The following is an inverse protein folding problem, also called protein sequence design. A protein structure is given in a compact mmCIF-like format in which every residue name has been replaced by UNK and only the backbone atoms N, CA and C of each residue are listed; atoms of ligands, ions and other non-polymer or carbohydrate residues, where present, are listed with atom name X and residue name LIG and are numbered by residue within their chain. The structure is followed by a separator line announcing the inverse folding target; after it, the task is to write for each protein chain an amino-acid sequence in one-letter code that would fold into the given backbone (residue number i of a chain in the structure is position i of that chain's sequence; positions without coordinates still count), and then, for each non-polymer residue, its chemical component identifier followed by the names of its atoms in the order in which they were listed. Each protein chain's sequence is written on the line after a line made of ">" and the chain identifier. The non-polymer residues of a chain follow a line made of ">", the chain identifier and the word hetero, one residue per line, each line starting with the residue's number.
data_IF_452065164259
#
_entry.id   IF_452065164259
#
_cell.length_a   1.000
_cell.length_b   1.000
_cell.length_c   1.000
_cell.angle_alpha   90.00
_cell.angle_beta   90.00
_cell.angle_gamma   90.00
#
_symmetry.space_group_name_H-M   'P 1'
#
loop_
_entity.id
_entity.type
_entity.pdbx_description
1 polymer ?
#
# COMPACT_ATOMS: atom_id res chain seq x y z
N UNK A 1 -42.83 -20.84 -39.37
CA UNK A 1 -44.41 -21.06 -38.80
C UNK A 1 -44.63 -20.84 -37.49
N UNK A 2 -45.29 -19.43 -36.80
CA UNK A 2 -45.88 -18.47 -36.76
C UNK A 2 -45.69 -17.27 -36.47
N UNK A 3 -45.07 -16.28 -36.85
CA UNK A 3 -46.17 -15.14 -37.33
C UNK A 3 -47.16 -14.50 -36.36
N UNK A 4 -47.09 -13.76 -35.69
CA UNK A 4 -47.67 -12.60 -35.16
C UNK A 4 -47.55 -11.60 -35.15
N UNK A 5 -48.64 -10.59 -35.58
CA UNK A 5 -48.06 -8.43 -35.95
C UNK A 5 -49.04 -8.06 -35.78
N UNK A 6 -48.41 -6.65 -35.51
CA UNK A 6 -49.14 -5.15 -35.29
C UNK A 6 -50.51 -5.23 -34.28
N UNK A 7 -50.64 -3.79 -33.83
CA UNK A 7 -50.36 -2.18 -34.37
C UNK A 7 -50.87 -1.27 -32.94
N UNK A 8 -50.25 -0.17 -33.39
CA UNK A 8 -50.58 0.80 -32.28
C UNK A 8 -50.10 2.07 -32.23
N UNK A 9 -50.19 2.76 -32.90
CA UNK A 9 -50.05 4.14 -33.80
C UNK A 9 -51.00 5.08 -32.57
N UNK A 10 -50.65 5.59 -32.04
CA UNK A 10 -51.18 7.22 -31.86
C UNK A 10 -50.54 8.31 -32.09
N UNK A 11 -51.02 9.37 -32.83
CA UNK A 11 -50.43 10.24 -33.40
C UNK A 11 -50.73 11.77 -32.09
N UNK A 12 -49.90 13.03 -32.57
CA UNK A 12 -50.15 14.51 -32.32
C UNK A 12 -50.24 14.55 -30.94
N UNK A 13 -50.10 15.68 -30.44
CA UNK A 13 -50.17 17.10 -30.03
C UNK A 13 -49.39 18.46 -30.43
N UNK A 14 -49.36 19.43 -31.69
CA UNK A 14 -48.56 20.30 -31.54
C UNK A 14 -49.06 21.80 -30.73
N UNK A 15 -47.98 22.26 -30.02
CA UNK A 15 -48.42 22.95 -28.87
C UNK A 15 -47.22 24.08 -28.98
N UNK A 16 -46.80 24.90 -30.10
CA UNK A 16 -46.08 26.10 -29.75
C UNK A 16 -46.48 27.41 -29.03
N UNK A 17 -45.94 27.19 -27.74
CA UNK A 17 -45.64 28.58 -26.79
C UNK A 17 -44.64 29.42 -26.72
N UNK A 18 -44.95 30.70 -27.54
CA UNK A 18 -43.86 31.44 -27.73
C UNK A 18 -43.77 31.89 -26.27
N UNK A 19 -42.28 31.69 -25.33
CA UNK A 19 -41.82 32.30 -24.31
C UNK A 19 -41.23 33.14 -24.71
N UNK A 20 -41.57 34.44 -23.65
CA UNK A 20 -40.88 35.77 -23.66
C UNK A 20 -39.08 35.69 -23.45
N UNK A 21 -38.16 36.34 -23.58
CA UNK A 21 -37.07 36.11 -22.95
C UNK A 21 -36.85 36.88 -21.70
N UNK A 22 -37.04 36.20 -20.19
CA UNK A 22 -36.49 37.38 -19.31
C UNK A 22 -35.54 37.39 -19.12
N UNK A 23 -35.20 38.88 -18.62
CA UNK A 23 -33.94 39.41 -18.49
C UNK A 23 -33.04 38.38 -17.11
N UNK A 24 -32.33 37.35 -17.06
CA UNK A 24 -31.47 37.22 -15.75
C UNK A 24 -30.82 38.11 -15.37
N UNK A 25 -30.67 38.65 -14.29
CA UNK A 25 -30.00 39.40 -12.83
C UNK A 25 -28.23 38.81 -13.02
N UNK A 26 -27.79 39.67 -13.19
CA UNK A 26 -26.62 39.59 -12.71
C UNK A 26 -26.19 38.36 -11.74
N UNK A 27 -25.60 37.38 -12.09
CA UNK A 27 -25.28 36.39 -10.77
C UNK A 27 -24.19 37.23 -10.01
N UNK A 28 -24.09 37.04 -8.82
CA UNK A 28 -22.98 37.42 -8.01
C UNK A 28 -22.17 36.22 -8.12
N UNK A 29 -20.69 37.00 -8.43
CA UNK A 29 -19.18 35.84 -8.94
C UNK A 29 -19.14 35.55 -7.50
N UNK A 30 -19.51 34.10 -7.33
CA UNK A 30 -19.09 33.10 -6.78
C UNK A 30 -17.60 33.95 -5.97
N UNK A 31 -17.47 33.87 -4.74
CA UNK A 31 -16.18 34.45 -3.95
C UNK A 31 -15.26 32.59 -3.94
N UNK A 32 -13.89 33.39 -4.57
CA UNK A 32 -13.05 32.23 -4.65
C UNK A 32 -13.03 31.79 -3.22
N UNK A 33 -13.02 30.30 -3.24
CA UNK A 33 -12.40 29.77 -1.49
C UNK A 33 -11.07 29.85 -1.35
N UNK A 34 -10.90 30.86 -0.33
CA UNK A 34 -9.23 30.71 0.10
C UNK A 34 -8.38 29.67 0.38
N UNK A 35 -7.61 29.53 -0.31
CA UNK A 35 -6.99 28.35 0.01
C UNK A 35 -6.71 27.37 0.88
N UNK A 36 -7.38 26.58 1.48
CA UNK A 36 -7.19 25.95 2.81
C UNK A 36 -5.69 25.90 2.99
N UNK A 37 -4.65 25.89 4.19
CA UNK A 37 -3.51 25.69 4.65
C UNK A 37 -3.14 24.60 4.41
N UNK A 38 -2.29 24.04 3.16
CA UNK A 38 -1.52 23.57 2.70
C UNK A 38 -0.79 22.23 4.28
N UNK A 39 -1.55 21.03 4.05
CA UNK A 39 -1.09 19.81 5.11
C UNK A 39 0.38 20.36 5.35
N UNK A 40 0.66 19.87 6.65
CA UNK A 40 2.46 19.87 6.66
C UNK A 40 2.78 18.78 6.35
N UNK A 41 4.31 19.41 5.02
CA UNK A 41 4.96 18.49 4.51
C UNK A 41 5.46 16.95 4.98
N UNK A 42 5.43 16.08 4.56
CA UNK A 42 5.60 14.65 5.13
C UNK A 42 7.23 14.25 5.09
N UNK A 43 7.59 14.36 5.94
CA UNK A 43 8.97 13.63 5.56
C UNK A 43 9.19 12.18 4.57
N UNK A 44 9.96 12.75 3.68
CA UNK A 44 9.78 11.43 2.67
C UNK A 44 11.06 10.74 3.25
N UNK A 45 10.94 9.15 3.57
CA UNK A 45 11.47 8.06 4.04
C UNK A 45 12.23 7.60 2.79
N UNK A 46 11.45 7.15 1.52
CA UNK A 46 11.47 6.14 0.22
C UNK A 46 10.99 6.86 -1.01
N UNK A 47 11.82 7.22 -1.87
CA UNK A 47 10.79 7.60 -3.55
C UNK A 47 11.73 6.83 -3.86
N UNK A 48 11.28 5.81 -4.89
CA UNK A 48 11.85 5.10 -5.86
C UNK A 48 12.29 5.42 -6.99
N UNK A 49 13.57 5.23 -7.75
CA UNK A 49 13.98 5.64 -8.91
C UNK A 49 13.85 4.37 -10.41
N UNK A 50 14.25 4.32 -11.22
CA UNK A 50 14.63 2.99 -12.15
C UNK A 50 15.87 2.51 -11.42
N UNK A 51 16.44 2.94 -10.50
CA UNK A 51 17.49 2.42 -9.87
C UNK A 51 17.40 1.44 -8.38
N UNK A 52 18.35 0.97 -7.68
CA UNK A 52 18.15 0.08 -6.92
C UNK A 52 18.39 1.10 -5.53
N UNK A 53 18.30 2.31 -5.81
CA UNK A 53 18.66 3.01 -4.38
C UNK A 53 17.72 4.17 -4.72
N UNK A 54 16.89 4.61 -3.76
CA UNK A 54 16.05 5.60 -3.45
C UNK A 54 16.71 6.76 -3.37
N UNK A 55 15.83 8.20 -4.01
CA UNK A 55 16.39 9.42 -4.15
C UNK A 55 16.75 9.71 -2.67
N UNK A 56 16.69 9.35 -1.44
CA UNK A 56 17.37 9.54 -0.12
C UNK A 56 18.19 9.23 -0.13
N UNK A 57 18.71 7.94 -1.25
CA UNK A 57 20.37 7.14 -0.60
C UNK A 57 19.93 5.75 -0.29
N UNK A 58 18.59 5.48 0.30
CA UNK A 58 18.52 4.25 1.03
C UNK A 58 18.61 2.75 -0.26
N UNK A 59 19.07 2.17 0.23
CA UNK A 59 18.32 0.34 -0.90
C UNK A 59 17.40 0.25 -0.08
N UNK A 60 16.70 -1.22 -1.76
CA UNK A 60 16.21 -2.05 -1.08
C UNK A 60 16.17 -3.15 -1.97
N UNK A 61 15.78 -4.22 -1.17
CA UNK A 61 16.31 -5.40 -1.65
C UNK A 61 14.66 -6.33 -0.91
N UNK A 62 14.50 -7.37 -1.75
CA UNK A 62 13.56 -8.58 -1.95
C UNK A 62 14.19 -9.65 -0.99
N UNK A 63 12.89 -10.13 -0.41
CA UNK A 63 13.58 -11.68 0.06
C UNK A 63 12.20 -12.60 0.29
N UNK A 64 12.31 -13.39 0.70
CA UNK A 64 11.03 -14.55 0.98
C UNK A 64 11.72 -15.52 2.49
N UNK A 65 10.59 -15.68 2.34
CA UNK A 65 10.76 -16.83 4.21
C UNK A 65 9.75 -17.83 3.69
N UNK A 66 10.27 -19.03 4.27
CA UNK A 66 8.92 -20.24 4.69
C UNK A 66 9.23 -21.07 5.65
N UNK A 67 8.84 -21.73 6.02
CA UNK A 67 8.83 -23.32 7.23
C UNK A 67 9.74 -23.77 6.77
N UNK A 68 9.22 -24.42 5.50
CA UNK A 68 10.20 -24.96 4.56
C UNK A 68 10.69 -24.70 3.33
N UNK A 69 11.73 -24.60 3.24
CA UNK A 69 12.69 -24.64 2.53
C UNK A 69 12.08 -24.54 0.61
N UNK A 70 11.68 -23.31 -0.16
CA UNK A 70 11.06 -24.09 -1.11
C UNK A 70 9.64 -23.27 -1.72
N UNK A 71 8.85 -23.54 -0.35
CA UNK A 71 6.94 -23.35 -0.30
C UNK A 71 7.10 -21.83 -0.42
N UNK A 72 8.93 -21.18 -0.72
CA UNK A 72 7.95 -19.38 -0.99
C UNK A 72 9.43 -19.42 -2.37
N UNK A 73 9.70 -18.34 -3.17
CA UNK A 73 10.64 -18.34 -3.46
C UNK A 73 10.27 -16.60 -4.62
N UNK A 74 11.62 -15.67 -4.26
CA UNK A 74 11.08 -14.51 -4.94
C UNK A 74 11.69 -14.73 -6.23
N UNK A 75 11.29 -14.21 -7.58
CA UNK A 75 11.52 -14.16 -8.59
C UNK A 75 12.06 -12.73 -9.43
N UNK A 76 11.60 -11.84 -9.11
CA UNK A 76 11.94 -10.41 -9.55
C UNK A 76 11.58 -9.50 -8.54
N UNK A 77 12.50 -8.70 -8.44
CA UNK A 77 12.33 -7.00 -7.73
C UNK A 77 12.67 -5.99 -8.62
N UNK A 78 11.66 -5.38 -9.16
CA UNK A 78 12.06 -4.78 -10.79
C UNK A 78 11.68 -3.31 -9.96
N UNK A 79 12.41 -1.98 -9.99
CA UNK A 79 11.71 -0.91 -10.09
C UNK A 79 11.50 -0.34 -11.36
N UNK A 80 10.58 0.59 -11.01
CA UNK A 80 9.97 1.69 -11.55
C UNK A 80 10.08 3.07 -11.52
N UNK A 81 9.59 3.53 -12.05
CA UNK A 81 9.61 5.19 -11.89
C UNK A 81 8.34 5.08 -10.46
N UNK A 82 8.93 5.23 -9.54
CA UNK A 82 7.77 5.58 -8.66
C UNK A 82 7.27 4.49 -7.87
N UNK A 83 7.21 3.30 -8.30
CA UNK A 83 7.49 2.10 -7.44
C UNK A 83 8.23 0.93 -7.90
N UNK A 84 8.56 0.22 -6.77
CA UNK A 84 9.11 -1.50 -6.75
C UNK A 84 7.85 -2.25 -6.79
N UNK A 85 8.10 -3.38 -8.45
CA UNK A 85 7.31 -4.80 -7.92
C UNK A 85 7.85 -5.86 -7.46
N UNK A 86 7.17 -6.15 -6.48
CA UNK A 86 7.69 -7.35 -6.52
C UNK A 86 6.63 -8.42 -6.64
N UNK A 87 7.64 -9.76 -7.53
CA UNK A 87 6.81 -11.10 -7.94
C UNK A 87 7.79 -12.25 -7.65
N UNK A 88 6.84 -13.13 -7.05
CA UNK A 88 7.27 -14.67 -6.80
C UNK A 88 6.25 -15.55 -6.96
N UNK A 89 6.20 -16.51 -6.19
CA UNK A 89 5.39 -17.84 -5.37
C UNK A 89 5.34 -17.37 -4.14
N UNK A 90 4.38 -18.74 -3.92
CA UNK A 90 3.96 -18.87 -2.31
C UNK A 90 3.17 -20.02 -2.47
N UNK A 91 3.69 -21.41 -1.55
CA UNK A 91 2.50 -22.60 -1.69
C UNK A 91 2.90 -23.16 -0.63
N UNK A 92 2.38 -24.34 -0.27
CA UNK A 92 2.57 -25.62 0.86
C UNK A 92 2.69 -26.97 0.27
N UNK A 93 3.64 -27.47 -0.82
CA UNK A 93 3.77 -28.57 -1.43
C UNK A 93 4.71 -29.20 -0.39
N UNK A 94 5.42 -28.62 -0.10
CA UNK A 94 6.26 -28.97 1.90
C UNK A 94 5.60 -28.96 3.09
N UNK A 95 4.52 -28.23 2.82
CA UNK A 95 3.33 -27.94 3.95
C UNK A 95 3.95 -26.89 5.01
N UNK A 96 4.55 -25.82 4.70
CA UNK A 96 4.58 -24.94 5.25
C UNK A 96 3.46 -24.06 6.03
N UNK A 97 3.43 -23.97 7.10
CA UNK A 97 1.97 -23.51 8.19
C UNK A 97 2.31 -22.03 7.64
N UNK A 98 3.32 -21.22 7.48
CA UNK A 98 3.71 -20.07 7.51
C UNK A 98 5.01 -19.81 6.11
N UNK A 99 4.89 -19.03 5.49
CA UNK A 99 5.38 -18.30 4.58
C UNK A 99 5.30 -16.86 4.11
N UNK A 100 6.21 -16.14 3.36
CA UNK A 100 5.40 -14.63 2.46
C UNK A 100 7.00 -14.65 1.68
N UNK A 101 6.84 -13.48 0.91
CA UNK A 101 7.83 -12.98 -0.16
C UNK A 101 7.14 -11.30 -0.05
N UNK A 102 8.75 -10.43 0.59
CA UNK A 102 8.48 -9.26 0.74
C UNK A 102 9.88 -8.11 -0.15
N UNK A 103 9.62 -6.92 0.14
CA UNK A 103 10.80 -6.02 -0.55
C UNK A 103 11.00 -5.26 1.01
N UNK A 104 12.39 -5.16 1.43
CA UNK A 104 13.04 -4.26 2.79
C UNK A 104 13.30 -3.20 2.21
N UNK A 105 13.13 -2.06 3.07
CA UNK A 105 13.24 -0.50 2.27
C UNK A 105 14.05 0.43 3.28
N UNK A 106 15.42 0.76 3.19
CA UNK A 106 16.34 0.67 3.97
C UNK A 106 16.11 2.49 4.32
N UNK A 107 15.54 2.93 5.49
CA UNK A 107 15.86 4.39 5.68
C UNK A 107 17.26 5.00 5.06
N UNK A 108 17.23 6.18 4.67
CA UNK A 108 18.52 6.90 4.30
C UNK A 108 18.85 8.45 5.43
N UNK A 109 19.50 8.95 5.81
CA UNK A 109 21.19 8.09 5.31
C UNK A 109 21.28 7.20 6.25
N UNK A 110 22.02 5.98 5.78
CA UNK A 110 21.99 4.36 6.30
C UNK A 110 22.21 4.72 7.49
N UNK A 111 21.42 3.77 8.21
CA UNK A 111 21.21 3.51 9.91
C UNK A 111 19.63 3.83 10.81
N UNK A 112 20.25 3.97 11.53
CA UNK A 112 18.51 3.95 12.53
C UNK A 112 18.22 5.68 12.47
N UNK A 113 16.99 5.56 12.38
CA UNK A 113 16.55 6.38 12.21
C UNK A 113 15.00 6.51 13.60
N UNK A 114 15.12 7.96 14.19
CA UNK A 114 14.23 7.97 15.18
C UNK A 114 12.76 8.64 14.84
N UNK A 115 11.84 7.60 14.60
CA UNK A 115 10.45 7.86 14.20
C UNK A 115 9.22 8.38 15.23
N UNK A 116 9.95 8.52 16.45
CA UNK A 116 8.71 8.34 17.12
C UNK A 116 7.98 9.66 17.62
N UNK A 117 8.16 10.59 16.51
CA UNK A 117 7.42 11.91 16.60
C UNK A 117 6.41 12.29 15.50
N UNK A 118 6.39 11.02 14.79
CA UNK A 118 6.07 11.24 13.09
C UNK A 118 4.14 9.84 13.69
N UNK A 119 3.52 10.45 12.95
CA UNK A 119 2.02 10.07 13.52
C UNK A 119 1.30 8.86 12.95
N UNK A 120 2.19 8.56 11.72
CA UNK A 120 1.90 7.93 10.67
C UNK A 120 3.15 7.15 9.27
N UNK A 121 3.26 5.89 9.44
CA UNK A 121 3.69 5.75 7.72
C UNK A 121 2.74 6.22 7.02
N UNK A 122 3.20 6.74 6.00
CA UNK A 122 2.31 7.00 4.75
C UNK A 122 3.15 5.93 3.11
N UNK A 123 2.75 4.48 2.71
CA UNK A 123 2.91 3.93 2.35
C UNK A 123 1.87 3.35 1.06
N UNK A 124 2.18 3.88 -0.64
CA UNK A 124 2.00 3.76 -1.70
C UNK A 124 1.71 2.34 -1.94
N UNK A 125 0.68 1.27 -1.87
CA UNK A 125 0.52 -0.16 -2.38
C UNK A 125 -0.30 -0.54 -3.35
N UNK A 126 0.00 -1.45 -3.77
CA UNK A 126 -0.95 -2.42 -4.82
C UNK A 126 -0.40 -3.48 -4.69
N UNK A 127 -1.78 -4.36 -5.06
CA UNK A 127 -1.23 -5.86 -5.63
C UNK A 127 -2.37 -5.89 -6.90
N UNK A 128 -1.71 -6.96 -8.15
CA UNK A 128 -2.66 -7.54 -8.74
C UNK A 128 -3.99 -8.11 -8.69
N UNK A 129 -4.14 -8.79 -7.31
CA UNK A 129 -5.36 -8.71 -7.05
C UNK A 129 -5.61 -8.13 -5.38
N UNK A 130 -7.09 -8.05 -4.97
CA UNK A 130 -7.04 -7.15 -3.59
C UNK A 130 -6.74 -8.24 -2.51
N UNK A 131 -6.12 -8.18 -1.59
CA UNK A 131 -5.63 -8.51 -0.90
C UNK A 131 -5.17 -7.37 0.37
N UNK A 132 -4.38 -8.44 1.84
CA UNK A 132 -3.87 -7.69 2.72
C UNK A 132 -2.25 -8.11 2.56
N UNK A 133 -1.42 -6.78 2.72
CA UNK A 133 -0.36 -7.12 3.13
C UNK A 133 0.49 -6.36 4.50
N UNK A 134 1.22 -7.41 4.88
CA UNK A 134 1.82 -7.11 6.15
C UNK A 134 2.99 -6.33 5.99
N UNK A 135 2.83 -4.60 6.67
CA UNK A 135 3.75 -3.99 6.60
C UNK A 135 4.14 -4.05 7.97
N UNK A 136 5.75 -3.77 8.44
CA UNK A 136 6.64 -4.09 9.37
C UNK A 136 7.39 -3.20 9.74
N UNK A 137 7.31 -2.55 10.50
CA UNK A 137 8.62 -1.53 11.13
C UNK A 137 9.87 -2.30 11.55
N UNK A 138 11.32 -2.05 11.11
CA UNK A 138 12.18 -3.14 11.46
C UNK A 138 13.10 -1.90 12.36
N UNK A 139 14.07 -2.36 13.55
CA UNK A 139 14.62 -1.89 14.13
C UNK A 139 16.03 -2.29 14.23
N UNK A 140 17.20 -1.98 14.67
CA UNK A 140 18.89 -2.46 15.01
C UNK A 140 19.11 -3.87 15.35
N UNK A 141 17.49 -4.64 15.99
CA UNK A 141 18.15 -5.76 17.14
C UNK A 141 18.05 -7.06 16.19
N UNK A 142 19.28 -7.74 15.67
CA UNK A 142 19.56 -8.58 14.51
C UNK A 142 18.76 -9.85 15.39
N UNK A 143 18.24 -10.35 16.65
CA UNK A 143 17.30 -11.54 17.13
C UNK A 143 16.18 -11.15 17.08
N UNK A 144 15.43 -10.01 16.72
CA UNK A 144 14.28 -9.25 17.00
C UNK A 144 13.88 -9.66 15.36
N UNK A 145 14.89 -9.50 14.47
CA UNK A 145 14.96 -9.18 12.99
C UNK A 145 14.79 -10.62 12.49
N UNK A 146 15.77 -11.48 12.60
CA UNK A 146 15.55 -13.17 12.30
C UNK A 146 14.65 -13.97 13.06
N UNK A 147 13.99 -13.59 14.21
CA UNK A 147 12.73 -13.99 14.50
C UNK A 147 11.36 -13.71 13.62
N UNK A 148 11.53 -12.33 13.43
CA UNK A 148 10.41 -11.92 12.25
C UNK A 148 9.66 -11.18 13.56
N UNK A 149 9.77 -11.16 14.61
CA UNK A 149 9.44 -10.20 15.96
C UNK A 149 9.00 -8.54 16.11
N UNK A 150 9.58 -8.14 15.11
CA UNK A 150 9.24 -6.33 14.92
C UNK A 150 7.82 -6.51 14.87
N UNK A 151 6.92 -5.18 15.33
CA UNK A 151 5.60 -5.04 15.01
C UNK A 151 5.26 -4.67 13.50
N UNK A 152 3.76 -5.31 13.51
CA UNK A 152 3.47 -5.25 12.31
C UNK A 152 2.15 -4.73 12.24
N UNK A 153 1.55 -4.49 10.58
CA UNK A 153 0.29 -3.79 10.40
C UNK A 153 -0.06 -4.43 9.33
N UNK A 154 -1.23 -5.15 9.25
CA UNK A 154 -2.10 -5.83 8.27
C UNK A 154 -2.73 -4.93 7.31
N UNK A 155 -2.31 -4.41 6.24
CA UNK A 155 -2.86 -3.71 5.64
C UNK A 155 -3.75 -3.98 4.44
N UNK A 156 -4.98 -4.11 4.02
CA UNK A 156 -5.89 -4.48 3.28
C UNK A 156 -5.31 -3.35 1.24
N UNK A 157 -5.29 -4.03 0.61
CA UNK A 157 -4.63 -3.30 -0.78
C UNK A 157 -5.67 -3.49 -1.68
N UNK A 158 -5.53 -2.89 -2.55
CA UNK A 158 -6.28 -2.69 -4.18
C UNK A 158 -5.32 -2.97 -5.14
N UNK A 159 -5.65 -3.23 -6.49
CA UNK A 159 -4.85 -3.04 -7.66
C UNK A 159 -4.23 -1.84 -7.65
N UNK A 160 -5.06 -0.55 -7.67
CA UNK A 160 -4.46 0.46 -8.00
C UNK A 160 -3.63 0.97 -6.65
N UNK A 161 -2.73 1.40 -7.45
CA UNK A 161 -1.71 2.20 -6.70
C UNK A 161 -2.10 3.20 -5.70
N UNK A 162 -1.92 3.77 -4.13
CA UNK A 162 -2.45 4.51 -3.68
C UNK A 162 -2.11 4.53 -2.63
N UNK A 163 -2.26 5.85 -1.93
CA UNK A 163 -1.14 5.95 -0.56
C UNK A 163 -2.57 5.15 0.54
N UNK A 164 -1.76 4.73 1.59
CA UNK A 164 -2.53 4.53 2.90
C UNK A 164 -1.36 5.29 3.87
N UNK A 165 -2.47 5.73 4.96
CA UNK A 165 -1.82 6.20 6.09
C UNK A 165 -2.31 5.58 7.45
N UNK A 166 -0.97 4.52 7.65
CA UNK A 166 -0.78 3.88 8.86
C UNK A 166 -0.27 4.01 9.86
N UNK A 167 -1.32 4.60 11.26
CA UNK A 167 -0.96 5.19 12.28
C UNK A 167 0.18 4.10 12.84
N UNK A 168 1.12 5.13 13.30
CA UNK A 168 1.89 4.37 14.11
C UNK A 168 1.73 3.49 15.08
N UNK A 169 0.47 3.98 16.01
CA UNK A 169 -0.57 3.55 16.98
C UNK A 169 -0.74 1.98 16.48
N UNK A 170 -0.95 1.66 14.92
CA UNK A 170 -1.69 0.91 14.91
C UNK A 170 -0.84 -0.37 14.44
N UNK A 171 0.14 -0.40 14.88
CA UNK A 171 1.30 -1.46 14.51
C UNK A 171 1.63 -2.27 15.89
N UNK A 172 1.28 -3.44 15.76
CA UNK A 172 1.89 -4.46 17.12
C UNK A 172 2.40 -5.55 16.64
N UNK A 173 3.05 -6.33 17.88
CA UNK A 173 3.59 -7.63 17.57
C UNK A 173 2.48 -8.74 16.78
N UNK A 174 3.05 -9.71 16.76
CA UNK A 174 2.45 -10.63 16.07
C UNK A 174 2.13 -11.78 17.33
N UNK A 175 1.00 -12.20 17.56
CA UNK A 175 0.70 -12.93 18.93
C UNK A 175 2.13 -14.55 18.86
N UNK A 176 1.93 -14.74 17.58
CA UNK A 176 3.33 -15.91 17.81
C UNK A 176 4.67 -16.09 18.50
N UNK A 177 4.62 -14.74 18.52
CA UNK A 177 6.21 -13.64 19.20
C UNK A 177 6.22 -13.61 20.76
N UNK A 178 4.92 -14.29 21.51
CA UNK A 178 4.91 -14.10 23.14
C UNK A 178 5.60 -12.89 23.46
N UNK A 179 6.53 -13.15 24.49
CA UNK A 179 7.67 -12.52 25.44
C UNK A 179 8.91 -12.36 24.31
N UNK A 180 8.76 -12.37 23.12
CA UNK A 180 9.97 -11.84 22.42
C UNK A 180 9.56 -10.74 21.63
N UNK A 181 8.38 -10.55 21.34
CA UNK A 181 7.57 -9.60 20.84
C UNK A 181 8.28 -8.34 20.90
N UNK A 182 8.71 -7.46 20.30
CA UNK A 182 9.67 -5.93 20.37
C UNK A 182 7.84 -4.77 20.26
N UNK A 183 7.83 -4.28 20.97
CA UNK A 183 6.65 -3.33 20.75
C UNK A 183 7.09 -2.16 19.72
N UNK A 184 5.93 -1.23 19.50
CA UNK A 184 6.32 -0.43 18.88
C UNK A 184 6.85 0.91 19.45
N UNK A 185 6.47 1.17 20.66
CA UNK A 185 7.36 2.86 21.53
C UNK A 185 9.07 1.99 21.51
N UNK A 186 8.90 0.90 22.07
CA UNK A 186 10.48 0.30 21.93
C UNK A 186 11.41 0.19 20.47
N UNK A 187 10.42 0.07 19.24
CA UNK A 187 11.03 0.10 17.86
C UNK A 187 11.23 1.39 17.01
N UNK A 188 10.22 2.60 17.42
CA UNK A 188 10.08 3.69 16.71
C UNK A 188 11.54 4.80 16.89
N UNK A 189 12.32 4.61 18.02
CA UNK A 189 13.82 5.60 18.41
C UNK A 189 14.66 5.10 17.72
N UNK A 190 14.80 3.81 16.72
CA UNK A 190 15.96 3.28 16.27
C UNK A 190 15.63 2.46 14.99
N UNK A 191 14.54 2.69 14.33
CA UNK A 191 13.90 1.99 12.86
C UNK A 191 15.05 2.06 11.68
N UNK A 192 15.68 1.17 10.92
CA UNK A 192 16.45 1.22 9.90
C UNK A 192 15.69 0.94 8.73
N UNK A 193 14.72 -0.07 8.36
CA UNK A 193 13.59 -0.15 7.53
C UNK A 193 12.62 -0.64 7.64
N UNK A 194 11.50 -0.31 6.54
CA UNK A 194 10.32 -0.59 6.49
C UNK A 194 10.01 -1.47 5.68
N UNK A 195 9.60 -2.83 5.75
CA UNK A 195 8.98 -3.74 5.18
C UNK A 195 7.36 -3.94 4.54
N UNK A 196 7.30 -4.76 3.58
CA UNK A 196 6.36 -5.09 3.14
C UNK A 196 6.13 -6.41 2.18
N UNK A 197 5.33 -7.33 2.86
CA UNK A 197 5.52 -8.59 2.65
C UNK A 197 3.95 -9.23 2.25
N UNK A 198 3.99 -10.09 1.44
CA UNK A 198 2.40 -10.87 1.26
C UNK A 198 2.60 -12.55 1.78
N UNK A 199 1.89 -12.62 3.43
CA UNK A 199 2.11 -13.21 3.93
C UNK A 199 1.38 -14.78 4.14
N UNK A 200 0.30 -14.56 3.21
CA UNK A 200 -0.97 -15.24 2.74
C UNK A 200 -0.23 -16.99 2.51
N UNK A 201 -0.24 -17.91 2.84
CA UNK A 201 -0.47 -19.18 2.67
C UNK A 201 -1.77 -19.72 1.95
N UNK A 202 -1.42 -20.26 1.12
CA UNK A 202 -2.53 -20.95 0.81
C UNK A 202 -2.44 -22.51 0.18
N UNK A 203 -3.34 -23.26 -0.06
CA UNK A 203 -3.04 -24.40 -0.40
C UNK A 203 -2.80 -25.11 -0.99
N UNK A 204 -2.50 -24.38 -2.57
CA UNK A 204 -1.80 -24.60 -3.71
C UNK A 204 -1.24 -22.81 -3.88
N UNK A 205 0.04 -23.56 -4.57
CA UNK A 205 1.09 -22.82 -5.43
C UNK A 205 0.28 -21.57 -5.37
N UNK A 206 0.35 -20.28 -5.05
CA UNK A 206 -0.01 -18.80 -5.52
C UNK A 206 1.32 -18.03 -6.76
N UNK A 207 0.88 -17.16 -7.21
CA UNK A 207 1.64 -15.91 -7.52
C UNK A 207 1.86 -14.99 -6.66
N UNK A 208 2.42 -14.22 -6.30
CA UNK A 208 2.67 -13.35 -5.66
C UNK A 208 3.54 -12.25 -7.19
N UNK A 209 2.29 -10.64 -6.72
CA UNK A 209 2.67 -9.71 -7.54
C UNK A 209 2.00 -8.14 -6.68
N UNK A 210 2.61 -7.60 -6.33
CA UNK A 210 2.63 -6.46 -5.47
C UNK A 210 3.67 -5.11 -6.16
N UNK A 211 2.76 -3.79 -5.29
CA UNK A 211 4.25 -2.88 -5.66
C UNK A 211 4.35 -2.33 -4.68
N UNK A 212 5.36 -1.46 -3.95
CA UNK A 212 5.19 -0.22 -2.89
C UNK A 212 6.00 0.57 -3.73
N UNK A 213 5.44 1.80 -3.49
CA UNK A 213 5.69 3.17 -4.19
C UNK A 213 6.17 3.91 -3.20
N UNK A 214 6.09 5.83 -3.16
CA UNK A 214 7.06 6.20 -2.23
C UNK A 214 6.36 5.65 -0.56
N UNK A 215 7.75 6.25 0.46
CA UNK A 215 7.12 6.23 1.65
C UNK A 215 7.56 7.44 2.28
N UNK A 216 6.74 7.77 3.65
CA UNK A 216 6.62 9.45 3.71
C UNK A 216 6.17 8.98 5.56
N UNK A 217 6.52 9.85 6.22
CA UNK A 217 6.38 9.97 7.56
C UNK A 217 5.21 11.60 8.05
N UNK A 218 4.27 12.06 8.04
CA UNK A 218 3.48 12.72 8.60
C UNK A 218 3.45 13.05 9.95
N UNK A 219 4.14 14.37 9.90
CA UNK A 219 3.67 14.74 11.12
C UNK A 219 2.16 14.65 12.17
#
# INVERSE_FOLDING_TARGET
>A
MRLLALPGAVAMCLGACALAPTAVAPTPAAATPAPAPSAPAAKPFATFTNAATTVQGGTFDGFDYAEKAGDAGLLAVTPAAGAVRVTGFIGTAKGSTWAGIGLTVQGAPSGAQDLSRYTAVRVSLASASAKTLRVRLVGTDAATLASGCYPVFMQAVTPQLRDYDIPMAAFAPEGHCGSNARTTAATLPAVVAIEVADPTVAAQRRDVDFQVGAISLPR
#
